data_IF_252810239507
#
_entry.id   IF_252810239507
#
_cell.length_a   1.000
_cell.length_b   1.000
_cell.length_c   1.000
_cell.angle_alpha   90.00
_cell.angle_beta   90.00
_cell.angle_gamma   90.00
#
_symmetry.space_group_name_H-M   'P 1'
#
loop_
_entity.id
_entity.type
_entity.pdbx_description
1 polymer ?
#
# COMPACT_ATOMS: atom_id res chain seq x y z
N UNK A 1 -25.76 -10.05 -6.72
CA UNK A 1 -25.22 -9.58 -6.48
C UNK A 1 -23.32 -9.67 -6.84
N UNK A 2 -22.88 -9.07 -7.31
CA UNK A 2 -21.56 -9.09 -8.08
C UNK A 2 -20.27 -9.64 -6.93
N UNK A 3 -19.22 -9.98 -7.55
CA UNK A 3 -18.16 -10.15 -7.13
C UNK A 3 -17.01 -9.72 -7.26
N UNK A 4 -16.49 -8.56 -6.08
CA UNK A 4 -15.51 -8.03 -7.04
C UNK A 4 -14.09 -8.59 -5.73
N UNK A 5 -13.04 -8.82 -6.84
CA UNK A 5 -11.97 -9.47 -6.53
C UNK A 5 -11.13 -8.58 -5.41
N UNK A 6 -11.36 -6.89 -5.53
CA UNK A 6 -10.15 -6.18 -4.84
C UNK A 6 -11.05 -6.05 -3.47
N UNK A 7 -12.32 -6.05 -3.17
CA UNK A 7 -13.01 -6.02 -2.30
C UNK A 7 -12.32 -7.62 -1.20
N UNK A 8 -12.79 -8.56 -1.93
CA UNK A 8 -12.55 -9.59 -1.71
C UNK A 8 -11.12 -10.54 -0.97
N UNK A 9 -10.32 -10.03 -1.66
CA UNK A 9 -8.55 -10.02 -1.28
C UNK A 9 -8.28 -9.44 0.02
N UNK A 10 -9.09 -7.69 -0.22
CA UNK A 10 -8.97 -7.34 1.13
C UNK A 10 -9.37 -7.52 2.52
N UNK A 11 -10.27 -8.39 2.45
CA UNK A 11 -11.27 -9.54 3.25
C UNK A 11 -11.10 -10.93 4.09
N UNK A 12 -9.89 -10.97 3.06
CA UNK A 12 -9.27 -11.88 3.64
C UNK A 12 -8.24 -11.72 4.51
N UNK A 13 -7.69 -10.38 4.17
CA UNK A 13 -6.62 -10.13 5.10
C UNK A 13 -6.93 -9.55 6.77
N UNK A 14 -8.29 -9.12 6.38
CA UNK A 14 -9.37 -8.74 7.68
C UNK A 14 -9.63 -10.03 8.38
N UNK A 15 -9.68 -10.92 7.96
CA UNK A 15 -10.35 -12.17 8.53
C UNK A 15 -8.72 -13.00 9.58
N UNK A 16 -7.79 -12.92 8.63
CA UNK A 16 -6.46 -13.09 9.32
C UNK A 16 -5.99 -12.18 10.39
N UNK A 17 -5.97 -11.05 10.23
CA UNK A 17 -5.95 -9.67 11.20
C UNK A 17 -6.93 -10.47 12.90
N UNK A 18 -8.27 -10.35 12.24
CA UNK A 18 -9.12 -10.31 13.62
C UNK A 18 -8.93 -11.66 14.06
N UNK A 19 -8.66 -12.40 13.25
CA UNK A 19 -8.38 -14.03 14.16
C UNK A 19 -7.01 -13.53 14.79
N UNK A 20 -6.04 -13.16 14.45
CA UNK A 20 -4.73 -12.72 15.47
C UNK A 20 -5.02 -12.13 16.81
N UNK A 21 -6.34 -10.95 16.77
CA UNK A 21 -6.68 -10.28 17.73
C UNK A 21 -7.67 -11.58 18.44
N UNK A 22 -8.55 -11.94 17.94
CA UNK A 22 -9.00 -12.93 18.73
C UNK A 22 -8.65 -13.74 20.02
N UNK A 23 -7.39 -14.56 19.14
CA UNK A 23 -6.33 -15.28 19.59
C UNK A 23 -5.46 -14.78 20.80
N UNK A 24 -4.96 -13.12 20.56
CA UNK A 24 -4.67 -12.64 21.44
C UNK A 24 -5.12 -12.51 23.03
N UNK A 25 -6.57 -11.99 22.63
CA UNK A 25 -7.94 -12.10 23.47
C UNK A 25 -7.63 -13.49 24.05
N UNK A 26 -7.33 -14.69 23.73
CA UNK A 26 -7.58 -16.12 24.49
C UNK A 26 -9.14 -16.60 24.09
N UNK A 27 -9.84 -15.86 22.89
CA UNK A 27 -11.14 -16.67 22.36
C UNK A 27 -10.92 -16.91 20.96
N UNK A 28 -10.10 -17.47 20.58
CA UNK A 28 -10.22 -17.48 18.45
C UNK A 28 -11.47 -18.10 17.81
N UNK A 29 -11.38 -17.12 17.04
CA UNK A 29 -12.59 -16.91 15.79
C UNK A 29 -12.49 -17.82 14.86
N UNK A 30 -12.07 -19.18 15.02
CA UNK A 30 -11.51 -20.25 13.78
C UNK A 30 -12.79 -19.73 12.62
N UNK A 31 -13.74 -19.73 12.96
CA UNK A 31 -14.62 -19.11 11.48
C UNK A 31 -14.04 -18.30 10.79
N UNK A 32 -13.16 -17.37 10.75
CA UNK A 32 -12.25 -15.88 10.61
C UNK A 32 -11.53 -16.82 9.04
N UNK A 33 -10.59 -17.98 9.76
CA UNK A 33 -9.22 -18.33 8.84
C UNK A 33 -10.16 -19.42 7.81
N UNK A 34 -11.21 -19.97 8.33
CA UNK A 34 -12.20 -20.28 7.23
C UNK A 34 -12.91 -19.78 6.08
N UNK A 35 -13.42 -18.69 6.62
CA UNK A 35 -14.02 -18.23 5.74
C UNK A 35 -13.13 -17.28 4.52
N UNK A 36 -11.99 -16.72 5.02
CA UNK A 36 -10.59 -16.29 4.33
C UNK A 36 -10.25 -17.66 3.31
N UNK A 37 -9.97 -19.01 3.79
CA UNK A 37 -9.40 -19.86 2.92
C UNK A 37 -10.82 -19.67 2.11
N UNK A 38 -12.22 -20.28 1.86
CA UNK A 38 -12.90 -20.32 1.13
C UNK A 38 -12.92 -18.79 -0.21
N UNK A 39 -12.95 -17.73 0.51
CA UNK A 39 -12.25 -16.45 -0.31
C UNK A 39 -11.24 -16.70 -1.42
N UNK A 40 -10.30 -17.14 -0.23
CA UNK A 40 -8.97 -17.43 -1.46
C UNK A 40 -9.19 -18.28 -2.70
N UNK A 41 -9.62 -19.37 -2.21
CA UNK A 41 -9.94 -20.56 -3.76
C UNK A 41 -10.92 -19.63 -4.37
N UNK A 42 -12.02 -18.67 -4.09
CA UNK A 42 -12.70 -18.28 -5.14
C UNK A 42 -12.40 -16.97 -6.34
N UNK A 43 -10.93 -16.12 -5.60
CA UNK A 43 -10.17 -15.63 -6.25
C UNK A 43 -9.06 -16.00 -7.26
N UNK A 44 -9.37 -17.58 -7.15
CA UNK A 44 -8.44 -18.50 -8.00
C UNK A 44 -9.32 -18.31 -9.68
N UNK A 45 -10.61 -18.53 -9.06
CA UNK A 45 -11.39 -18.35 -10.39
C UNK A 45 -11.81 -17.25 -11.42
N UNK A 46 -10.88 -16.24 -10.66
CA UNK A 46 -11.44 -14.63 -11.02
C UNK A 46 -9.65 -14.68 -11.77
N UNK A 47 -8.84 -14.65 -11.72
CA UNK A 47 -7.44 -14.69 -12.15
C UNK A 47 -7.79 -15.01 -13.55
N UNK A 48 -7.30 -13.68 -14.14
CA UNK A 48 -7.35 -13.45 -15.97
C UNK A 48 -5.78 -13.37 -16.74
N UNK A 49 -4.89 -14.93 -16.37
CA UNK A 49 -3.39 -14.91 -17.16
C UNK A 49 -3.31 -14.18 -18.36
N UNK A 50 -4.14 -13.91 -19.35
CA UNK A 50 -4.01 -13.47 -20.59
C UNK A 50 -4.17 -11.82 -20.70
N UNK A 51 -4.82 -11.36 -19.40
CA UNK A 51 -5.25 -9.74 -18.96
C UNK A 51 -3.80 -9.50 -17.97
N UNK A 52 -3.56 -10.63 -17.24
CA UNK A 52 -2.52 -10.53 -16.24
C UNK A 52 -3.70 -9.68 -14.91
N UNK A 53 -4.64 -9.62 -14.96
CA UNK A 53 -5.99 -8.94 -14.22
C UNK A 53 -6.90 -9.97 -13.57
N UNK A 54 -7.64 -9.23 -12.83
CA UNK A 54 -8.50 -10.58 -11.76
C UNK A 54 -9.99 -9.70 -12.62
N UNK A 55 -10.74 -10.68 -12.95
CA UNK A 55 -12.09 -10.30 -13.86
C UNK A 55 -13.10 -10.12 -12.23
N UNK A 56 -14.12 -8.83 -12.76
CA UNK A 56 -15.34 -8.75 -11.85
C UNK A 56 -16.51 -9.50 -12.14
N UNK A 57 -17.15 -9.86 -11.36
CA UNK A 57 -18.48 -10.96 -11.84
C UNK A 57 -19.92 -10.04 -11.45
N UNK A 58 -20.48 -9.07 -12.94
CA UNK A 58 -21.43 -8.32 -12.74
C UNK A 58 -22.68 -9.07 -11.77
N UNK A 59 -23.79 -8.64 -11.97
CA UNK A 59 -24.92 -8.85 -10.97
C UNK A 59 -25.27 -9.87 -11.50
N UNK A 60 -24.95 -9.59 -12.99
CA UNK A 60 -26.30 -11.12 -13.97
C UNK A 60 -25.45 -12.03 -14.40
N UNK A 61 -24.08 -12.08 -13.09
CA UNK A 61 -23.14 -13.31 -13.33
C UNK A 61 -21.98 -13.38 -14.29
N UNK A 62 -22.26 -12.45 -15.09
CA UNK A 62 -20.62 -12.03 -16.68
C UNK A 62 -20.19 -11.59 -16.13
N UNK A 63 -18.77 -11.91 -16.62
CA UNK A 63 -17.50 -11.54 -16.70
C UNK A 63 -17.54 -10.37 -16.59
N UNK A 64 -16.93 -9.59 -16.65
CA UNK A 64 -16.73 -7.66 -16.39
C UNK A 64 -15.04 -7.32 -16.36
N UNK A 65 -14.60 -6.33 -16.42
CA UNK A 65 -13.16 -5.91 -16.46
C UNK A 65 -12.98 -4.43 -16.26
N UNK A 66 -12.51 -4.40 -14.86
CA UNK A 66 -11.81 -3.22 -14.34
C UNK A 66 -11.07 -2.66 -14.21
N UNK A 67 -10.14 -1.82 -14.43
CA UNK A 67 -8.88 -1.64 -14.11
C UNK A 67 -9.07 -0.56 -13.17
N UNK A 68 -8.88 -0.60 -12.31
CA UNK A 68 -8.97 0.09 -11.11
C UNK A 68 -7.85 0.30 -9.62
N UNK A 69 -7.18 0.81 -9.63
CA UNK A 69 -6.11 1.31 -8.57
C UNK A 69 -6.27 0.40 -7.05
N UNK A 70 -7.68 0.19 -6.86
CA UNK A 70 -7.76 -0.68 -5.74
C UNK A 70 -7.64 -2.34 -5.78
N UNK A 71 -6.97 -2.90 -6.85
CA UNK A 71 -6.83 -3.72 -7.10
C UNK A 71 -5.02 -3.89 -6.41
N UNK A 72 -4.38 -3.25 -6.29
CA UNK A 72 -3.14 -2.76 -5.63
C UNK A 72 -2.81 -2.70 -4.70
N UNK A 73 -3.85 -2.76 -3.62
CA UNK A 73 -4.05 -2.57 -2.26
C UNK A 73 -4.05 -3.75 -1.41
N UNK A 74 -3.73 -5.22 -2.20
CA UNK A 74 -3.71 -6.19 -1.34
C UNK A 74 -2.73 -6.91 -1.93
N UNK A 75 -1.75 -6.33 -2.63
CA UNK A 75 -0.54 -6.64 -3.03
C UNK A 75 0.54 -7.84 -2.36
N UNK A 76 0.47 -6.80 -0.74
CA UNK A 76 1.30 -8.42 0.10
C UNK A 76 0.79 -9.40 0.58
N UNK A 77 -0.86 -9.37 -0.25
CA UNK A 77 -1.64 -10.26 0.38
C UNK A 77 -1.42 -11.97 0.19
N UNK A 78 -1.13 -12.59 0.95
CA UNK A 78 -1.06 -14.78 1.13
C UNK A 78 -2.18 -14.68 0.19
N UNK A 79 -3.09 -14.09 0.09
CA UNK A 79 -4.42 -14.71 -0.49
C UNK A 79 -4.16 -14.70 -2.58
N UNK A 80 -3.01 -14.06 -2.79
CA UNK A 80 -2.39 -13.93 -4.18
C UNK A 80 -1.04 -14.72 -4.40
N UNK A 81 -0.68 -15.57 -5.37
CA UNK A 81 0.50 -15.90 -5.62
C UNK A 81 1.67 -15.05 -6.32
N UNK A 82 3.09 -15.64 -6.27
CA UNK A 82 4.09 -14.06 -7.13
C UNK A 82 3.50 -14.32 -8.14
N UNK A 83 3.16 -15.23 -9.20
CA UNK A 83 3.01 -14.69 -10.81
C UNK A 83 1.62 -13.78 -10.43
N UNK A 84 0.63 -13.89 -10.34
CA UNK A 84 -0.79 -12.93 -10.01
C UNK A 84 -0.15 -11.60 -9.55
N UNK A 85 0.79 -11.54 -8.36
CA UNK A 85 1.15 -10.38 -7.71
C UNK A 85 2.18 -9.34 -9.31
N UNK A 86 3.15 -10.26 -10.01
CA UNK A 86 3.81 -10.01 -11.08
C UNK A 86 3.11 -9.55 -11.92
N UNK A 87 2.19 -9.97 -12.24
CA UNK A 87 0.73 -9.54 -13.47
C UNK A 87 0.27 -8.48 -13.04
N UNK A 88 0.01 -7.83 -11.84
CA UNK A 88 -0.85 -7.08 -11.32
C UNK A 88 0.04 -5.95 -11.37
N UNK A 89 1.19 -5.73 -10.85
CA UNK A 89 2.57 -4.95 -10.76
C UNK A 89 2.86 -4.02 -12.13
N UNK A 90 2.86 -5.52 -13.14
CA UNK A 90 2.93 -5.33 -14.44
C UNK A 90 2.12 -4.06 -15.10
N UNK A 91 0.79 -3.55 -14.39
CA UNK A 91 -0.16 -2.70 -14.79
C UNK A 91 0.65 -1.05 -14.39
N UNK A 92 1.05 -1.02 -13.33
CA UNK A 92 2.12 -0.14 -12.66
C UNK A 92 2.81 0.82 -13.69
N UNK A 93 2.50 1.06 -14.65
CA UNK A 93 3.44 1.89 -16.09
C UNK A 93 2.72 3.16 -16.26
N UNK A 94 3.79 3.66 -17.01
CA UNK A 94 2.97 4.99 -17.85
C UNK A 94 2.06 4.86 -18.93
N UNK A 95 1.52 3.82 -19.37
CA UNK A 95 0.77 3.85 -20.30
C UNK A 95 -0.56 3.44 -19.85
N UNK A 96 -0.91 3.10 -18.50
CA UNK A 96 -1.90 2.69 -17.81
C UNK A 96 -1.98 3.26 -16.64
N UNK A 97 -1.27 3.25 -15.33
CA UNK A 97 -1.70 4.09 -14.21
C UNK A 97 -0.84 5.16 -13.73
N UNK A 98 0.29 5.42 -14.21
CA UNK A 98 1.51 6.39 -13.93
C UNK A 98 1.07 7.72 -14.97
N UNK A 99 1.50 8.75 -14.68
CA UNK A 99 2.07 10.00 -14.86
C UNK A 99 3.03 10.25 -14.24
N UNK A 100 3.11 11.76 -14.92
CA UNK A 100 4.58 12.74 -14.56
C UNK A 100 4.25 12.78 -12.67
N UNK A 101 3.09 13.64 -12.52
CA UNK A 101 2.45 13.98 -11.13
C UNK A 101 2.11 12.95 -10.32
N UNK A 102 2.12 12.13 -10.20
CA UNK A 102 0.84 10.87 -9.86
C UNK A 102 0.79 9.83 -10.19
N UNK A 103 -0.43 8.80 -9.86
CA UNK A 103 -0.87 7.45 -10.14
C UNK A 103 -2.60 7.75 -10.22
N UNK A 104 -3.13 7.02 -11.35
CA UNK A 104 -4.13 6.87 -11.14
C UNK A 104 -5.07 6.56 -10.73
N UNK A 105 -6.62 6.38 -10.64
CA UNK A 105 -7.46 5.46 -10.26
C UNK A 105 -7.71 4.81 -10.59
N UNK A 106 -7.96 5.04 -12.13
CA UNK A 106 -8.18 3.69 -13.00
C UNK A 106 -7.12 3.89 -14.37
N UNK A 107 -7.15 2.69 -14.70
CA UNK A 107 -6.01 2.77 -16.24
C UNK A 107 -6.79 3.40 -17.41
N UNK A 108 -5.95 4.60 -17.63
CA UNK A 108 -5.79 5.48 -19.00
C UNK A 108 -6.17 4.40 -20.18
N UNK A 109 -6.52 3.05 -20.08
CA UNK A 109 -6.93 2.27 -21.03
C UNK A 109 -8.46 2.01 -20.90
N UNK A 110 -8.67 2.06 -19.64
CA UNK A 110 -10.18 1.84 -18.88
C UNK A 110 -11.47 2.50 -20.11
N UNK A 111 -12.19 1.62 -20.51
CA UNK A 111 -13.40 2.65 -21.17
C UNK A 111 -13.90 4.09 -20.39
N UNK A 112 -14.24 3.57 -19.00
CA UNK A 112 -14.86 4.75 -18.16
C UNK A 112 -14.02 5.48 -17.71
N UNK A 113 -13.06 5.25 -17.67
CA UNK A 113 -11.93 6.35 -17.17
C UNK A 113 -11.90 7.96 -17.95
N UNK A 114 -12.13 8.66 -17.06
CA UNK A 114 -12.55 10.07 -16.95
C UNK A 114 -11.40 10.83 -16.22
N UNK A 115 -10.73 12.28 -17.17
CA UNK A 115 -9.68 12.43 -16.99
C UNK A 115 -10.08 13.94 -15.82
N UNK A 116 -11.39 14.35 -16.27
CA UNK A 116 -11.60 15.33 -15.11
C UNK A 116 -12.30 14.80 -13.93
N UNK A 117 -12.65 13.70 -13.42
CA UNK A 117 -12.62 12.61 -12.57
C UNK A 117 -11.03 12.65 -11.60
N UNK A 118 -10.93 13.56 -10.85
CA UNK A 118 -9.53 12.93 -10.22
C UNK A 118 -9.73 12.54 -9.02
N UNK A 119 -10.95 11.54 -8.46
CA UNK A 119 -11.31 10.84 -7.35
C UNK A 119 -11.38 9.26 -7.84
N UNK A 120 -12.53 8.72 -8.71
CA UNK A 120 -12.28 7.49 -8.58
C UNK A 120 -12.67 7.08 -10.24
N UNK A 121 -12.97 7.73 -11.01
CA UNK A 121 -12.86 7.90 -12.73
C UNK A 121 -11.97 8.03 -12.98
N UNK A 122 -10.51 8.72 -12.68
CA UNK A 122 -9.05 8.39 -13.20
C UNK A 122 -8.38 9.12 -13.25
N UNK A 123 -8.78 10.52 -13.54
CA UNK A 123 -7.41 11.31 -13.69
C UNK A 123 -6.96 11.85 -13.15
N UNK A 124 -7.23 11.48 -11.83
CA UNK A 124 -6.20 11.39 -10.55
C UNK A 124 -6.32 10.56 -9.56
N UNK A 125 -6.25 10.78 -8.26
CA UNK A 125 -6.53 9.38 -7.34
C UNK A 125 -6.32 10.25 -5.51
N UNK A 126 -6.94 9.43 -4.97
CA UNK A 126 -7.62 9.34 -3.50
C UNK A 126 -6.34 9.82 -2.81
N UNK A 127 -5.42 10.59 -2.37
CA UNK A 127 -4.47 10.51 -1.90
C UNK A 127 -3.97 9.97 -1.00
N UNK A 128 -4.90 9.05 0.42
CA UNK A 128 -4.37 8.11 0.85
C UNK A 128 -3.93 6.63 0.03
N UNK A 129 -4.59 6.91 -0.92
CA UNK A 129 -4.15 5.09 -2.09
C UNK A 129 -2.99 5.07 -2.64
N UNK A 130 -2.09 5.84 -2.85
CA UNK A 130 -0.56 5.93 -3.42
C UNK A 130 0.15 5.62 -1.98
N UNK A 131 0.07 6.28 -0.63
CA UNK A 131 0.77 5.48 0.34
C UNK A 131 0.59 4.06 0.58
N UNK A 132 -0.70 4.03 0.54
CA UNK A 132 -0.89 2.32 1.04
C UNK A 132 -0.84 1.83 -0.33
N UNK A 133 -0.29 2.01 -1.35
CA UNK A 133 -0.15 1.26 -3.02
C UNK A 133 1.77 0.83 -2.74
N UNK A 134 2.03 2.12 -1.87
CA UNK A 134 3.42 1.75 -2.14
C UNK A 134 3.92 1.09 -0.85
N UNK A 135 2.97 1.53 0.26
CA UNK A 135 3.13 0.57 1.45
C UNK A 135 3.44 -0.88 1.01
N UNK A 136 2.47 -0.84 0.16
CA UNK A 136 2.40 -2.67 -0.04
C UNK A 136 3.60 -3.20 -1.47
N UNK A 137 3.75 -2.48 -2.27
CA UNK A 137 4.81 -2.62 -2.83
C UNK A 137 6.34 -2.31 -2.24
N UNK A 138 6.81 -1.76 -1.09
CA UNK A 138 7.56 -2.12 -0.38
C UNK A 138 8.36 -3.27 0.26
N UNK A 139 6.95 -3.67 1.01
CA UNK A 139 6.92 -4.85 1.71
C UNK A 139 6.72 -5.92 0.80
N UNK A 140 6.70 -6.23 -0.79
CA UNK A 140 7.05 -7.27 -1.30
C UNK A 140 8.29 -7.03 -2.43
N UNK A 141 8.75 -6.48 -2.13
CA UNK A 141 10.39 -6.21 -2.67
C UNK A 141 10.01 -5.51 -3.95
N UNK A 142 9.34 -4.71 -4.32
CA UNK A 142 9.20 -3.78 -5.57
C UNK A 142 9.57 -2.73 -5.00
N UNK A 143 10.52 -2.21 -4.37
CA UNK A 143 10.94 -0.99 -3.47
C UNK A 143 11.28 0.06 -4.70
N UNK A 144 11.89 -0.42 -5.48
CA UNK A 144 12.16 0.46 -7.06
C UNK A 144 11.12 1.82 -7.72
N UNK A 145 10.20 0.45 -7.70
CA UNK A 145 8.87 0.92 -8.28
C UNK A 145 8.04 1.69 -7.43
N UNK A 146 8.06 1.55 -5.84
CA UNK A 146 7.70 1.95 -4.71
C UNK A 146 7.69 3.43 -5.03
N UNK A 147 9.59 3.55 -4.56
CA UNK A 147 9.89 4.74 -4.78
C UNK A 147 9.94 5.74 -6.20
N UNK A 148 9.61 4.63 -7.27
CA UNK A 148 9.29 6.07 -8.24
C UNK A 148 7.77 6.42 -8.47
N UNK A 149 7.02 5.76 -8.10
CA UNK A 149 5.63 6.22 -7.84
C UNK A 149 5.53 6.83 -6.58
N UNK A 150 6.40 7.25 -5.19
CA UNK A 150 6.39 8.10 -4.21
C UNK A 150 6.90 9.42 -5.01
N UNK A 151 8.05 9.44 -5.95
CA UNK A 151 8.64 10.56 -6.50
C UNK A 151 7.99 11.80 -7.08
N UNK A 152 6.47 10.89 -7.76
CA UNK A 152 5.97 11.58 -8.66
C UNK A 152 4.87 12.60 -7.54
N UNK A 153 4.94 12.20 -6.46
CA UNK A 153 4.13 12.79 -5.40
C UNK A 153 4.70 13.87 -4.22
N UNK A 154 5.89 13.86 -4.59
CA UNK A 154 6.55 14.81 -4.12
C UNK A 154 6.15 16.38 -3.96
N UNK A 155 5.58 16.95 -5.09
CA UNK A 155 5.10 18.10 -5.42
C UNK A 155 3.62 18.54 -4.35
N UNK A 156 3.22 17.57 -3.76
CA UNK A 156 2.32 17.46 -2.66
C UNK A 156 2.52 18.01 -1.44
N UNK A 157 4.09 17.30 -0.79
CA UNK A 157 4.49 18.23 0.15
C UNK A 157 5.32 19.27 0.00
N UNK A 158 5.65 19.36 -1.28
CA UNK A 158 6.55 21.01 -1.13
C UNK A 158 5.52 22.20 -1.55
N UNK A 159 4.11 21.72 -2.19
CA UNK A 159 3.27 22.83 -2.72
C UNK A 159 2.04 23.15 -2.37
N UNK A 160 1.45 22.14 -1.34
CA UNK A 160 0.19 22.54 -0.80
C UNK A 160 0.45 22.64 0.39
N UNK A 161 -0.51 23.16 1.30
CA UNK A 161 -0.68 23.33 2.80
C UNK A 161 -1.01 22.50 3.17
N UNK A 162 -1.87 21.62 2.95
CA UNK A 162 -2.85 20.70 3.24
C UNK A 162 -3.00 19.69 2.78
N UNK A 163 -3.63 18.03 2.53
CA UNK A 163 -3.32 17.15 1.50
C UNK A 163 -4.85 16.97 1.60
N UNK A 164 -5.50 17.17 0.29
CA UNK A 164 -7.16 16.90 0.20
C UNK A 164 -7.55 15.42 0.00
N UNK A 165 -8.85 15.49 -0.13
CA UNK A 165 -9.34 14.13 -0.68
C UNK A 165 -8.30 13.40 -2.00
N UNK A 166 -8.35 14.49 -3.05
CA UNK A 166 -7.86 13.46 -4.10
C UNK A 166 -7.10 14.83 -4.81
N UNK A 167 -6.14 14.52 -5.94
CA UNK A 167 -4.71 14.95 -6.89
C UNK A 167 -4.93 14.75 -7.90
N UNK A 168 -4.46 15.26 -9.35
CA UNK A 168 -4.49 15.07 -10.41
C UNK A 168 -3.22 14.16 -10.22
N UNK A 169 -2.90 13.14 -11.89
CA UNK A 169 -1.82 12.39 -11.83
C UNK A 169 -1.35 12.80 -13.02
N UNK A 170 -1.76 13.70 -13.69
CA UNK A 170 -1.43 14.43 -14.89
C UNK A 170 -0.32 15.61 -15.09
N UNK A 171 -1.17 16.51 -14.42
CA UNK A 171 -0.54 17.72 -13.88
C UNK A 171 -0.47 18.01 -12.34
N UNK A 172 0.41 19.31 -11.55
CA UNK A 172 0.34 19.47 -10.90
C UNK A 172 -0.93 20.53 -10.54
N UNK A 173 -2.33 20.08 -9.78
CA UNK A 173 -2.85 20.84 -9.55
C UNK A 173 -4.51 19.79 -8.60
N UNK A 174 -4.67 20.70 -7.66
CA UNK A 174 -5.90 19.89 -6.56
C UNK A 174 -6.60 20.88 -6.89
N UNK A 175 -8.26 19.72 -7.27
CA UNK A 175 -9.56 20.67 -7.08
C UNK A 175 -10.19 22.27 -6.08
N UNK A 176 -10.64 23.36 -6.44
CA UNK A 176 -10.45 24.49 -6.03
C UNK A 176 -12.29 24.34 -5.25
N UNK A 177 -12.58 23.46 -5.97
CA UNK A 177 -14.06 23.48 -5.84
C UNK A 177 -15.04 22.45 -4.82
N UNK A 178 -13.82 21.85 -4.22
CA UNK A 178 -14.46 20.54 -3.62
C UNK A 178 -14.35 20.62 -1.66
N UNK A 179 -15.83 21.09 -0.87
CA UNK A 179 -15.56 20.96 0.75
C UNK A 179 -14.64 19.81 1.16
N UNK A 180 -14.20 18.56 0.23
CA UNK A 180 -13.46 17.55 0.70
C UNK A 180 -11.30 17.80 0.98
N UNK A 181 -11.24 18.94 1.34
CA UNK A 181 -9.97 20.11 1.12
C UNK A 181 -9.33 19.39 2.61
N UNK A 182 -9.96 18.88 3.79
CA UNK A 182 -8.68 18.58 4.81
C UNK A 182 -9.21 16.88 4.94
N UNK A 183 -8.03 16.24 4.42
CA UNK A 183 -8.27 14.64 4.33
C UNK A 183 -7.64 13.73 5.78
N UNK A 184 -7.62 13.76 6.81
CA UNK A 184 -7.50 13.01 8.23
C UNK A 184 -6.67 11.41 7.58
N UNK A 185 -7.04 10.78 6.38
CA UNK A 185 -6.54 9.88 5.78
C UNK A 185 -5.81 10.06 5.40
N UNK A 186 -5.11 11.12 4.96
CA UNK A 186 -3.98 11.54 4.18
C UNK A 186 -2.28 11.53 4.88
N UNK A 187 -2.36 10.87 6.57
CA UNK A 187 -1.74 10.56 7.66
C UNK A 187 -0.89 9.15 6.92
N UNK A 188 -2.12 8.47 6.41
CA UNK A 188 -1.16 7.15 5.39
C UNK A 188 0.21 7.47 4.90
N UNK A 189 0.67 8.66 4.45
CA UNK A 189 1.78 9.08 4.12
C UNK A 189 2.89 9.04 5.28
N UNK A 190 2.51 9.33 6.13
CA UNK A 190 3.34 9.36 7.22
C UNK A 190 3.62 7.64 7.98
N UNK A 191 2.87 7.13 7.67
CA UNK A 191 2.47 5.68 8.10
C UNK A 191 3.67 4.55 7.13
N UNK A 192 3.14 5.10 6.08
CA UNK A 192 4.25 4.45 4.76
C UNK A 192 5.67 4.45 5.09
N UNK A 193 5.95 5.72 5.46
CA UNK A 193 7.48 6.20 5.40
C UNK A 193 7.79 5.05 6.78
N UNK A 194 7.05 5.54 8.15
CA UNK A 194 7.43 4.84 9.42
C UNK A 194 7.06 3.26 8.78
N UNK A 195 6.28 2.55 8.79
CA UNK A 195 6.12 1.34 8.37
C UNK A 195 7.00 0.73 7.08
N UNK A 196 6.75 0.98 6.34
CA UNK A 196 7.35 0.48 5.02
C UNK A 196 8.79 0.83 5.22
N UNK A 197 9.07 2.11 4.51
CA UNK A 197 10.19 2.92 4.21
C UNK A 197 11.44 2.59 5.25
N UNK A 198 10.95 2.92 6.79
CA UNK A 198 11.77 2.48 7.84
C UNK A 198 11.90 1.09 8.11
N UNK A 199 10.66 0.28 7.81
CA UNK A 199 10.45 -1.30 8.16
C UNK A 199 10.42 -1.53 9.43
N UNK A 200 9.58 -0.75 10.53
CA UNK A 200 9.40 -1.21 11.68
C UNK A 200 7.90 -1.60 11.62
N UNK A 201 8.25 -2.54 12.39
CA UNK A 201 6.90 -3.60 12.74
C UNK A 201 7.19 -4.15 13.85
N UNK A 202 5.95 -3.81 14.47
CA UNK A 202 5.72 -4.61 15.97
C UNK A 202 4.84 -5.84 16.67
N UNK A 203 5.30 -7.08 16.70
CA UNK A 203 4.19 -7.94 16.94
C UNK A 203 3.17 -7.70 17.88
N UNK A 204 2.99 -9.18 18.62
CA UNK A 204 1.63 -8.79 19.66
C UNK A 204 2.50 -9.08 21.34
N UNK A 205 3.28 -10.06 20.66
CA UNK A 205 4.47 -9.98 22.01
C UNK A 205 5.45 -8.62 22.92
N UNK A 206 5.27 -7.79 22.04
CA UNK A 206 6.14 -6.59 21.83
C UNK A 206 7.31 -6.25 21.35
N UNK A 207 7.73 -7.60 20.80
CA UNK A 207 9.11 -7.59 19.97
C UNK A 207 8.97 -5.97 18.60
N UNK A 208 9.70 -5.02 18.40
CA UNK A 208 9.94 -4.69 17.89
C UNK A 208 11.07 -4.73 16.38
N UNK A 209 10.88 -5.17 15.62
CA UNK A 209 11.68 -5.76 14.31
C UNK A 209 11.75 -4.76 12.96
N UNK A 210 13.06 -3.68 13.15
CA UNK A 210 13.87 -2.95 11.89
C UNK A 210 14.20 -3.84 11.11
N UNK A 211 13.79 -3.15 9.93
CA UNK A 211 14.94 -3.99 8.30
C UNK A 211 14.15 -2.48 7.65
N UNK A 212 14.49 -1.47 7.42
CA UNK A 212 14.64 -0.56 6.05
C UNK A 212 14.81 -0.70 4.70
N UNK A 213 14.01 -0.40 4.06
CA UNK A 213 13.89 -0.96 2.60
C UNK A 213 14.93 -0.38 1.65
N UNK A 214 15.35 -1.00 0.69
CA UNK A 214 17.01 -0.88 0.17
C UNK A 214 16.42 0.45 -0.97
N UNK A 215 15.41 0.39 -1.82
CA UNK A 215 15.29 1.78 -2.95
C UNK A 215 14.22 2.74 -1.80
N UNK A 216 14.79 3.62 -2.05
CA UNK A 216 14.26 4.69 -1.14
C UNK A 216 14.32 6.09 -1.19
N UNK A 217 13.93 6.86 -0.92
CA UNK A 217 13.86 8.28 -1.03
C UNK A 217 15.39 9.11 -0.76
N UNK A 218 15.92 8.73 -0.20
CA UNK A 218 16.97 9.62 0.54
C UNK A 218 18.38 8.73 0.65
N UNK A 219 19.16 8.86 0.71
CA UNK A 219 20.48 7.98 0.81
C UNK A 219 20.55 8.06 2.58
N UNK A 220 20.81 9.01 2.81
CA UNK A 220 20.29 9.53 4.61
C UNK A 220 19.18 9.69 5.02
N UNK A 221 18.15 8.70 5.65
CA UNK A 221 17.36 9.33 6.51
C UNK A 221 17.34 8.82 7.70
N UNK A 222 16.74 9.59 8.82
CA UNK A 222 16.21 9.50 10.17
C UNK A 222 14.77 10.04 11.16
N UNK A 223 14.33 8.70 11.48
CA UNK A 223 13.54 9.43 12.03
C UNK A 223 13.81 8.93 13.86
N UNK A 224 13.37 9.56 14.86
CA UNK A 224 13.71 10.11 16.15
C UNK A 224 12.37 9.66 17.00
N UNK A 225 12.31 9.47 18.25
CA UNK A 225 11.64 9.17 19.33
C UNK A 225 10.38 8.21 18.77
N UNK A 226 10.55 7.33 18.26
CA UNK A 226 9.37 6.53 17.42
C UNK A 226 9.18 5.53 19.28
N UNK A 227 7.62 5.90 18.88
CA UNK A 227 7.28 5.31 20.47
C UNK A 227 5.97 4.10 20.24
N UNK A 228 6.93 2.78 20.33
CA UNK A 228 5.83 1.79 20.17
C UNK A 228 6.04 0.56 20.87
N UNK A 229 5.13 -0.26 21.35
CA UNK A 229 4.81 -1.53 22.66
C UNK A 229 5.84 -0.77 23.70
N UNK A 230 5.95 0.27 24.32
CA UNK A 230 6.47 1.32 25.80
C UNK A 230 8.67 0.87 25.40
N UNK A 231 8.51 0.63 24.00
CA UNK A 231 9.84 1.60 23.81
C UNK A 231 10.18 2.94 23.07
N UNK A 232 11.20 3.38 23.13
CA UNK A 232 11.73 4.64 22.71
C UNK A 232 12.81 4.32 21.67
N UNK A 233 12.84 4.74 20.73
CA UNK A 233 14.19 4.30 20.03
C UNK A 233 14.09 5.57 18.51
N UNK A 234 15.25 5.31 17.58
CA UNK A 234 15.39 6.19 16.90
C UNK A 234 16.19 5.30 16.10
N UNK A 235 15.89 5.80 14.74
CA UNK A 235 16.42 4.87 13.00
C UNK A 235 17.44 6.18 11.95
N UNK A 236 18.63 5.74 11.94
CA UNK A 236 19.23 6.35 11.07
C UNK A 236 19.51 5.17 9.87
N UNK A 237 19.28 5.46 8.88
CA UNK A 237 19.79 5.07 8.10
C UNK A 237 20.58 5.78 6.81
N UNK A 238 21.99 5.31 6.27
CA UNK A 238 23.03 6.01 5.46
C UNK A 238 24.01 4.88 4.39
N UNK A 239 23.25 5.01 3.49
CA UNK A 239 24.05 4.09 2.83
C UNK A 239 23.08 2.98 2.64
N UNK A 240 24.52 2.28 2.63
CA UNK A 240 23.92 0.60 3.17
C UNK A 240 23.78 -0.26 4.31
N UNK A 241 23.96 0.68 4.81
CA UNK A 241 23.59 0.58 6.81
C UNK A 241 22.79 1.33 7.38
N UNK A 242 21.99 1.18 8.21
CA UNK A 242 21.19 1.30 9.51
C UNK A 242 21.96 1.39 10.66
N UNK A 243 21.41 2.12 11.80
CA UNK A 243 21.45 2.02 13.04
C UNK A 243 20.12 2.09 14.08
N UNK A 244 20.02 1.92 14.82
CA UNK A 244 18.96 1.79 15.91
C UNK A 244 19.31 2.08 17.64
N UNK A 245 18.97 3.60 17.91
CA UNK A 245 19.52 3.85 18.80
C UNK A 245 18.14 3.24 19.77
N UNK A 246 18.19 2.80 20.88
CA UNK A 246 17.25 2.37 22.40
C UNK A 246 17.51 2.51 23.46
N UNK A 247 17.75 3.40 24.74
CA UNK A 247 18.14 3.88 26.06
C UNK A 247 19.87 3.60 25.90
N UNK A 248 20.24 4.47 25.11
CA UNK A 248 21.74 4.82 24.80
C UNK A 248 22.67 3.69 24.70
N UNK A 249 21.80 2.51 24.13
CA UNK A 249 22.36 1.24 23.17
C UNK A 249 22.05 1.31 21.82
N UNK A 250 23.12 1.57 20.94
CA UNK A 250 23.42 1.51 19.18
C UNK A 250 23.09 0.18 18.96
N UNK A 251 22.71 -0.65 18.00
CA UNK A 251 22.67 -1.44 17.44
C UNK A 251 22.97 -1.03 15.40
N UNK A 252 23.80 -1.38 15.09
CA UNK A 252 24.04 -1.35 13.43
C UNK A 252 23.45 -2.52 12.68
N UNK A 253 23.12 -2.96 11.64
CA UNK A 253 23.45 -3.92 10.34
C UNK A 253 23.38 -2.74 9.14
N UNK A 254 23.41 -3.99 8.19
CA UNK A 254 23.54 -3.69 6.44
C UNK A 254 21.93 -3.25 5.95
N UNK A 255 21.27 -2.49 5.65
CA UNK A 255 20.26 -2.43 4.74
C UNK A 255 20.36 -4.36 4.47
N UNK A 256 18.55 -4.88 4.17
CA UNK A 256 18.68 -6.36 3.99
C UNK A 256 18.92 -7.03 5.57
N UNK A 257 19.23 -6.99 6.05
CA UNK A 257 18.99 -7.20 7.71
C UNK A 257 18.18 -7.00 8.83
N UNK A 258 18.14 -7.10 9.63
CA UNK A 258 16.72 -6.73 10.65
C UNK A 258 17.45 -7.15 11.92
N UNK A 259 16.97 -5.67 12.87
CA UNK A 259 17.51 -5.53 14.40
C UNK A 259 15.70 -5.64 14.64
N UNK A 260 16.18 -6.62 16.26
CA UNK A 260 15.03 -6.55 16.75
C UNK A 260 15.07 -5.83 17.99
N UNK A 261 14.51 -5.28 18.54
CA UNK A 261 14.35 -4.69 20.30
C UNK A 261 13.18 -5.77 21.03
#
# INVERSE_FOLDING_TARGET
>A
NGIMPDLNARRYRNYMLAYALTAVAGEPDERLPQRAAQLKEKLKDLWNGALQWYDFIGADGKRDIRYTCQMFKFLNSDVIGETERAGLVSHLNEREFLSEYGMHSMSKLDMQYDQDDIDNGGGGICTHFVPQICGQLYETGYDELATDILSRIYWWGDRLPYLGDSMAANLIWNRDSTPLQGDISSVSLAQMIILAIFGIKADFDGNVVISPVKARPAEYMKIENVKICRKIFSVEICRDEFSVREKGKIFTAKIGDKVTL
#
